data_IF_273854156039
#
_entry.id   IF_273854156039
#
_cell.length_a   1.000
_cell.length_b   1.000
_cell.length_c   1.000
_cell.angle_alpha   90.00
_cell.angle_beta   90.00
_cell.angle_gamma   90.00
#
_symmetry.space_group_name_H-M   'P 1'
#
loop_
_entity.id
_entity.type
_entity.pdbx_description
1 polymer ?
#
# COMPACT_ATOMS: atom_id res chain seq x y z
N UNK A 1 16.06 -39.81 27.29
CA UNK A 1 16.88 -39.72 26.84
C UNK A 1 16.14 -38.64 25.86
N UNK A 2 15.23 -37.75 25.95
CA UNK A 2 14.64 -37.17 24.23
C UNK A 2 15.19 -36.52 23.60
N UNK A 3 16.34 -36.90 22.56
CA UNK A 3 16.85 -35.93 21.64
C UNK A 3 15.84 -34.88 21.17
N UNK A 4 16.63 -33.38 21.95
CA UNK A 4 15.70 -31.81 21.34
C UNK A 4 16.33 -31.92 20.18
N UNK A 5 15.69 -32.33 18.50
CA UNK A 5 15.66 -32.16 17.53
C UNK A 5 15.74 -30.16 17.52
N UNK A 6 16.76 -29.73 17.90
CA UNK A 6 16.93 -28.28 17.21
C UNK A 6 17.13 -28.30 16.03
N UNK A 7 16.15 -27.20 15.17
CA UNK A 7 16.24 -26.68 13.99
C UNK A 7 17.63 -26.18 13.65
N UNK A 8 19.00 -26.63 12.79
CA UNK A 8 19.96 -25.92 12.47
C UNK A 8 19.58 -25.20 10.73
N UNK A 9 19.89 -24.05 11.00
CA UNK A 9 19.40 -23.86 9.60
C UNK A 9 20.65 -24.03 8.70
N UNK A 10 20.79 -25.04 7.48
CA UNK A 10 21.64 -25.01 6.77
C UNK A 10 20.97 -24.33 5.20
N UNK A 11 21.14 -23.15 5.10
CA UNK A 11 20.99 -22.57 3.90
C UNK A 11 21.13 -23.25 2.41
N UNK A 12 21.90 -23.92 2.01
CA UNK A 12 22.05 -24.75 0.73
C UNK A 12 20.85 -26.25 1.19
N UNK A 13 20.72 -27.01 2.41
CA UNK A 13 19.90 -28.10 2.77
C UNK A 13 18.25 -27.53 2.71
N UNK A 14 18.05 -26.46 3.32
CA UNK A 14 16.93 -26.07 3.94
C UNK A 14 16.13 -25.01 2.82
N UNK A 15 17.06 -24.45 2.36
CA UNK A 15 16.25 -23.00 1.13
C UNK A 15 16.93 -23.83 -0.10
N UNK A 16 16.14 -22.64 -1.23
CA UNK A 16 16.55 -22.87 -2.63
C UNK A 16 16.91 -21.70 -3.15
N UNK A 17 18.07 -21.34 -3.77
CA UNK A 17 17.82 -20.04 -4.57
C UNK A 17 17.49 -20.45 -5.47
N UNK A 18 16.11 -19.31 -5.43
CA UNK A 18 15.34 -19.32 -6.44
C UNK A 18 16.19 -18.34 -7.93
N UNK A 19 16.84 -19.37 -8.50
CA UNK A 19 17.62 -18.57 -9.96
C UNK A 19 16.55 -18.01 -10.98
N UNK A 20 15.90 -17.63 -10.85
CA UNK A 20 14.75 -17.28 -11.78
C UNK A 20 14.10 -15.58 -10.65
N UNK A 21 15.01 -15.23 -9.99
CA UNK A 21 14.31 -13.88 -9.09
C UNK A 21 14.72 -12.85 -9.76
N UNK A 22 15.38 -12.62 -10.88
CA UNK A 22 15.40 -11.75 -11.88
C UNK A 22 14.89 -11.36 -13.07
N UNK A 23 13.61 -10.53 -13.09
CA UNK A 23 13.21 -10.17 -14.62
C UNK A 23 13.76 -9.22 -14.75
N UNK A 24 15.12 -9.53 -15.95
CA UNK A 24 16.13 -8.62 -16.40
C UNK A 24 17.17 -7.95 -15.46
N UNK A 25 16.88 -7.23 -14.86
CA UNK A 25 17.84 -6.22 -13.69
C UNK A 25 17.02 -6.36 -12.63
N UNK A 26 15.58 -6.75 -12.21
CA UNK A 26 15.31 -5.84 -11.02
C UNK A 26 15.12 -7.06 -9.81
N UNK A 27 14.93 -6.71 -8.28
CA UNK A 27 14.88 -7.88 -7.77
C UNK A 27 13.16 -8.21 -7.43
N UNK A 28 13.24 -9.93 -7.45
CA UNK A 28 11.14 -9.77 -7.35
C UNK A 28 11.14 -9.47 -6.10
N UNK A 29 11.99 -9.17 -4.90
CA UNK A 29 11.59 -9.23 -3.45
C UNK A 29 11.44 -7.56 -3.31
N UNK A 30 12.44 -7.02 -4.47
CA UNK A 30 11.67 -5.24 -4.00
C UNK A 30 10.42 -5.26 -4.74
N UNK A 31 10.18 -5.76 -5.46
CA UNK A 31 8.47 -5.57 -6.35
C UNK A 31 7.71 -6.04 -4.77
N UNK A 32 7.93 -7.57 -4.79
CA UNK A 32 6.81 -8.21 -3.76
C UNK A 32 6.41 -6.65 -2.18
N UNK A 33 7.72 -6.43 -2.09
CA UNK A 33 7.92 -4.90 -1.15
C UNK A 33 7.05 -4.13 -0.97
N UNK A 34 7.27 -3.81 -2.44
CA UNK A 34 6.45 -2.34 -2.77
C UNK A 34 4.76 -2.32 -2.70
N UNK A 35 4.57 -3.92 -3.24
CA UNK A 35 3.11 -4.16 -3.40
C UNK A 35 2.71 -4.30 -2.16
N UNK A 36 3.57 -5.13 -1.30
CA UNK A 36 3.03 -5.71 0.24
C UNK A 36 3.19 -4.26 0.73
N UNK A 37 3.55 -3.04 0.92
CA UNK A 37 3.62 -1.66 1.10
C UNK A 37 2.32 -1.25 0.79
N UNK A 38 2.14 -0.85 -0.13
CA UNK A 38 0.66 -0.33 -0.76
C UNK A 38 -0.33 -1.40 -0.64
N UNK A 39 -0.56 -2.48 -0.39
CA UNK A 39 -1.59 -2.78 0.11
C UNK A 39 -1.58 -2.43 1.62
N UNK A 40 -0.88 -2.53 2.75
CA UNK A 40 -1.16 -2.50 3.94
C UNK A 40 -1.31 -1.27 4.13
N UNK A 41 -0.48 0.08 3.26
CA UNK A 41 -1.03 1.60 3.60
C UNK A 41 -2.33 1.58 3.30
N UNK A 42 -3.16 1.20 2.16
CA UNK A 42 -4.54 1.30 1.61
C UNK A 42 -5.14 0.56 2.76
N UNK A 43 -4.70 -0.62 3.14
CA UNK A 43 -5.64 -1.57 4.53
C UNK A 43 -5.61 -0.64 5.71
N UNK A 44 -4.70 0.22 6.18
CA UNK A 44 -4.99 1.17 7.10
C UNK A 44 -6.38 1.86 6.82
N UNK A 45 -7.34 2.32 6.16
CA UNK A 45 -8.73 2.25 6.22
C UNK A 45 -9.47 1.76 6.80
N UNK A 46 -9.58 -0.06 6.65
CA UNK A 46 -9.96 -0.81 6.94
C UNK A 46 -10.15 -1.32 8.35
N UNK A 47 -9.02 -0.69 9.00
CA UNK A 47 -8.70 -1.20 10.65
C UNK A 47 -9.53 0.62 11.28
N UNK A 48 -9.12 2.03 10.62
CA UNK A 48 -9.34 2.80 11.04
C UNK A 48 -11.13 3.46 11.20
N UNK A 49 -11.53 2.93 10.11
CA UNK A 49 -12.90 3.30 9.88
C UNK A 49 -14.18 2.63 11.13
N UNK A 50 -13.28 2.07 12.08
CA UNK A 50 -13.84 1.04 12.75
C UNK A 50 -13.76 1.82 14.00
N UNK A 51 -12.92 3.02 13.82
CA UNK A 51 -12.29 3.42 15.39
C UNK A 51 -12.16 5.08 15.58
N UNK A 52 -12.23 5.86 14.25
CA UNK A 52 -11.97 6.79 13.95
C UNK A 52 -12.96 7.79 12.95
N UNK A 53 -13.92 9.64 13.14
CA UNK A 53 -15.00 9.73 12.28
C UNK A 53 -14.03 10.28 11.72
N UNK A 54 -13.96 9.84 10.15
CA UNK A 54 -13.06 10.49 9.08
C UNK A 54 -13.86 11.38 8.30
N UNK A 55 -15.25 12.11 8.84
CA UNK A 55 -15.77 13.06 8.21
C UNK A 55 -15.33 14.69 7.76
N UNK A 56 -14.02 14.41 6.91
CA UNK A 56 -13.89 15.60 5.92
C UNK A 56 -12.46 16.46 6.27
N UNK A 57 -12.77 16.48 7.92
CA UNK A 57 -11.48 16.99 8.04
C UNK A 57 -10.43 16.51 8.95
N UNK A 58 -9.30 16.89 9.33
CA UNK A 58 -8.14 16.15 10.25
C UNK A 58 -8.90 15.57 11.67
N UNK A 59 -8.67 14.42 11.78
CA UNK A 59 -9.34 13.13 12.50
C UNK A 59 -9.04 14.12 13.98
N UNK A 60 -9.98 13.36 15.22
CA UNK A 60 -9.63 14.11 16.66
C UNK A 60 -8.36 13.28 16.76
N UNK A 61 -7.58 13.96 17.38
CA UNK A 61 -6.35 13.65 17.84
C UNK A 61 -6.04 12.84 19.02
N UNK A 62 -7.15 12.50 20.18
CA UNK A 62 -7.62 11.64 20.46
C UNK A 62 -7.82 10.53 20.21
N UNK A 63 -8.59 10.01 19.28
CA UNK A 63 -9.28 9.36 18.09
C UNK A 63 -7.86 8.37 17.74
N UNK A 64 -6.91 9.25 17.29
CA UNK A 64 -5.98 9.10 16.08
C UNK A 64 -4.67 8.44 17.39
N UNK A 65 -4.72 9.22 18.68
CA UNK A 65 -3.67 8.06 19.41
C UNK A 65 -4.29 6.66 20.13
N UNK A 66 -5.77 6.79 20.17
CA UNK A 66 -6.40 5.61 20.34
C UNK A 66 -5.95 4.51 19.09
N UNK A 67 -6.19 4.98 18.01
CA UNK A 67 -6.16 4.21 16.99
C UNK A 67 -4.82 3.59 17.19
N UNK A 68 -3.62 4.55 17.39
CA UNK A 68 -2.13 3.95 17.14
C UNK A 68 -2.32 2.96 18.21
N UNK A 69 -2.80 2.79 19.49
CA UNK A 69 -2.74 2.10 20.06
C UNK A 69 -3.48 0.53 20.24
N UNK A 70 -3.98 0.48 18.73
CA UNK A 70 -4.77 -0.64 18.75
C UNK A 70 -3.85 -1.74 17.83
N UNK A 71 -3.23 -2.54 17.70
CA UNK A 71 -2.35 -3.78 17.45
C UNK A 71 -2.56 -4.29 15.64
N UNK A 72 -3.97 -3.99 15.14
CA UNK A 72 -4.48 -4.25 13.77
C UNK A 72 -3.78 -3.10 13.08
N UNK A 73 -3.72 -1.71 13.82
CA UNK A 73 -3.46 -0.43 12.91
C UNK A 73 -1.59 -0.63 13.22
N UNK A 74 -1.15 -0.69 13.97
CA UNK A 74 0.69 -1.08 14.32
C UNK A 74 0.61 -2.06 13.30
N UNK A 75 0.13 -3.54 13.14
CA UNK A 75 0.77 -4.16 11.87
C UNK A 75 0.73 -3.17 10.88
N UNK A 76 -0.39 -2.85 10.41
CA UNK A 76 0.01 -1.86 8.69
C UNK A 76 0.54 -0.92 8.84
N UNK A 77 0.78 0.04 9.70
CA UNK A 77 1.53 0.62 9.79
C UNK A 77 3.00 0.06 9.75
N UNK A 78 3.29 -0.98 10.70
CA UNK A 78 5.18 -1.59 10.44
C UNK A 78 5.24 -2.04 9.06
N UNK A 79 4.06 -3.21 8.65
CA UNK A 79 4.35 -3.52 7.60
C UNK A 79 4.57 -2.78 5.91
N UNK A 80 3.34 -1.22 6.40
CA UNK A 80 3.91 -0.06 5.39
C UNK A 80 5.29 0.28 5.44
N UNK A 81 5.41 1.13 6.63
CA UNK A 81 7.12 1.51 6.75
C UNK A 81 8.21 0.62 6.31
N UNK A 82 8.38 -0.93 6.48
CA UNK A 82 9.07 -1.83 6.89
C UNK A 82 9.47 -2.03 5.14
N UNK A 83 8.23 -2.36 4.19
CA UNK A 83 8.35 -2.93 3.34
C UNK A 83 8.75 -1.79 2.11
N UNK A 84 8.01 -0.39 2.60
CA UNK A 84 9.00 0.83 1.61
C UNK A 84 10.27 1.25 1.52
N UNK A 85 10.95 1.14 2.57
CA UNK A 85 11.67 1.16 3.76
C UNK A 85 12.63 -0.46 2.37
N UNK A 86 12.46 -1.62 2.40
CA UNK A 86 13.14 -2.58 1.97
C UNK A 86 12.94 -2.34 0.35
N UNK A 87 12.07 -2.36 0.16
CA UNK A 87 11.67 -1.59 -1.19
C UNK A 87 12.78 -0.66 -2.35
N UNK A 88 13.17 0.48 -1.40
CA UNK A 88 13.82 1.37 -1.78
C UNK A 88 15.55 1.15 -1.24
N UNK A 89 15.87 0.16 -0.24
CA UNK A 89 16.79 -0.48 0.19
C UNK A 89 17.65 -1.33 -0.76
N UNK A 90 16.68 -2.49 -1.49
CA UNK A 90 17.02 -3.41 -2.52
C UNK A 90 17.02 -2.51 -3.79
N UNK A 91 15.94 -1.66 -4.26
CA UNK A 91 16.50 -0.74 -5.65
C UNK A 91 17.83 -0.21 -5.45
N UNK A 92 17.92 0.80 -4.77
CA UNK A 92 19.52 1.15 -4.42
C UNK A 92 20.33 0.37 -4.78
N UNK A 93 20.39 -0.84 -4.17
CA UNK A 93 21.29 -1.64 -4.33
C UNK A 93 22.06 -2.19 -5.43
N UNK A 94 20.53 -2.52 -6.10
CA UNK A 94 20.46 -3.09 -7.31
C UNK A 94 20.91 -1.77 -8.17
N UNK A 95 20.75 -0.64 -8.13
CA UNK A 95 21.27 0.39 -9.13
C UNK A 95 22.77 0.56 -8.59
N UNK A 96 23.23 0.42 -7.55
CA UNK A 96 24.72 0.26 -6.93
C UNK A 96 25.53 -0.88 -7.89
N UNK A 97 24.77 -1.80 -8.09
CA UNK A 97 25.25 -3.02 -8.80
C UNK A 97 25.55 -2.58 -10.50
N UNK A 98 24.26 -2.40 -10.73
CA UNK A 98 24.38 -1.97 -11.95
C UNK A 98 25.71 -0.95 -12.46
N UNK A 99 26.08 0.25 -11.48
CA UNK A 99 27.05 0.89 -12.24
C UNK A 99 28.10 0.09 -12.03
N UNK A 100 28.64 -0.76 -10.46
CA UNK A 100 29.81 -1.52 -10.17
C UNK A 100 29.32 -2.52 -8.71
N UNK A 101 29.54 -4.18 -9.33
CA UNK A 101 29.16 -4.81 -8.05
C UNK A 101 29.79 -4.60 -6.85
N UNK A 102 30.91 -3.87 -6.68
CA UNK A 102 31.94 -3.54 -5.18
C UNK A 102 31.18 -2.53 -4.73
N UNK A 103 30.02 -1.30 -5.25
CA UNK A 103 29.68 -0.39 -4.66
C UNK A 103 28.36 -0.97 -3.92
N UNK A 104 27.55 -2.34 -4.09
CA UNK A 104 26.64 -2.72 -3.42
C UNK A 104 27.33 -4.00 -1.81
N UNK A 105 28.30 -4.30 -2.31
CA UNK A 105 28.81 -4.97 -0.92
C UNK A 105 29.49 -4.08 0.14
N UNK A 106 29.67 -4.61 1.17
CA UNK A 106 30.20 -4.14 2.53
C UNK A 106 31.88 -4.33 2.67
N UNK A 107 32.23 -3.12 2.87
CA UNK A 107 33.85 -2.93 2.39
C UNK A 107 34.09 -2.58 3.57
N UNK A 108 35.58 -2.34 3.73
CA UNK A 108 36.58 -2.36 5.05
C UNK A 108 36.30 -0.88 5.02
N UNK A 109 36.31 0.25 4.38
CA UNK A 109 36.50 1.54 3.67
C UNK A 109 35.32 1.96 2.97
N UNK A 110 34.12 3.09 3.54
CA UNK A 110 33.18 4.00 3.09
C UNK A 110 34.07 4.71 1.94
N UNK A 111 35.41 4.91 2.01
CA UNK A 111 35.68 6.55 1.54
C UNK A 111 35.93 6.24 -0.16
N UNK A 112 34.87 7.06 -0.71
CA UNK A 112 34.76 7.18 -2.23
C UNK A 112 36.16 6.44 -2.91
N UNK A 113 37.49 7.68 -2.41
CA UNK A 113 38.73 7.35 -3.31
C UNK A 113 39.40 5.40 -3.32
N UNK A 114 38.90 5.17 -1.90
CA UNK A 114 39.67 3.79 -1.51
C UNK A 114 38.54 2.89 -2.49
N UNK A 115 37.38 3.08 -2.49
CA UNK A 115 36.29 2.51 -3.41
C UNK A 115 36.65 2.38 -5.13
N UNK A 116 36.82 3.40 -5.58
CA UNK A 116 37.56 3.70 -7.01
C UNK A 116 38.81 3.08 -7.32
N UNK A 117 39.70 3.37 -6.35
CA UNK A 117 40.98 2.32 -5.95
C UNK A 117 40.89 1.08 -6.49
N UNK A 118 39.69 0.46 -5.35
CA UNK A 118 39.65 -0.95 -5.51
C UNK A 118 38.98 -1.62 -7.00
N UNK A 119 37.92 -0.79 -7.35
CA UNK A 119 37.55 -0.71 -8.74
C UNK A 119 38.45 -0.47 -9.89
N UNK A 120 39.29 0.71 -9.84
CA UNK A 120 40.54 0.03 -10.84
C UNK A 120 41.17 -0.77 -10.99
N UNK A 121 41.80 -1.77 -9.91
CA UNK A 121 42.70 -2.85 -9.55
C UNK A 121 41.66 -4.17 -9.97
N UNK A 122 40.26 -3.81 -10.56
CA UNK A 122 39.63 -5.24 -10.98
C UNK A 122 39.30 -6.19 -10.07
N UNK A 123 39.08 -5.81 -8.86
CA UNK A 123 38.59 -6.61 -7.57
C UNK A 123 37.60 -6.94 -7.89
N UNK A 124 37.51 -8.62 -7.59
CA UNK A 124 36.21 -9.35 -8.27
C UNK A 124 35.24 -9.36 -6.81
N UNK A 125 34.28 -8.59 -6.86
CA UNK A 125 33.11 -8.68 -5.54
C UNK A 125 32.69 -9.83 -5.02
N UNK A 126 33.24 -11.08 -5.91
CA UNK A 126 32.86 -12.48 -5.43
C UNK A 126 33.91 -12.97 -3.98
N UNK A 127 34.97 -12.33 -4.41
CA UNK A 127 36.27 -12.48 -3.11
C UNK A 127 35.77 -11.67 -2.15
N UNK A 128 34.51 -10.71 -1.80
CA UNK A 128 34.66 -10.01 -0.84
C UNK A 128 33.38 -11.07 -0.31
N UNK A 129 33.03 -10.78 1.02
CA UNK A 129 32.13 -11.21 2.12
C UNK A 129 30.88 -11.14 1.26
N UNK A 130 29.86 -11.55 1.31
CA UNK A 130 28.75 -11.77 0.58
C UNK A 130 27.38 -10.64 1.30
N UNK A 131 28.04 -10.07 2.50
CA UNK A 131 27.23 -8.74 2.62
C UNK A 131 26.88 -7.50 2.10
N UNK A 132 26.09 -7.33 2.00
CA UNK A 132 25.74 -5.88 1.24
C UNK A 132 25.57 -5.00 2.33
N UNK A 133 25.81 -3.93 1.40
CA UNK A 133 25.95 -2.70 2.69
C UNK A 133 24.53 -2.16 3.08
N UNK A 134 24.70 -1.22 3.92
CA UNK A 134 23.75 -0.59 5.27
C UNK A 134 23.02 0.12 4.13
N UNK A 135 21.45 0.20 4.44
CA UNK A 135 20.95 1.56 3.35
C UNK A 135 21.32 2.69 3.47
N UNK A 136 21.96 3.35 4.37
CA UNK A 136 22.47 4.64 4.54
C UNK A 136 23.68 4.97 4.18
N UNK A 137 24.28 4.02 3.87
CA UNK A 137 25.76 3.81 3.26
C UNK A 137 25.53 3.34 1.90
N UNK A 138 24.39 2.53 1.16
CA UNK A 138 24.20 2.51 -0.24
C UNK A 138 23.56 4.29 -0.66
N UNK A 139 22.58 4.94 0.31
CA UNK A 139 22.35 6.26 -0.35
C UNK A 139 23.25 6.85 -0.15
N UNK A 140 24.02 7.19 0.54
CA UNK A 140 25.79 7.92 0.71
C UNK A 140 26.51 7.82 -0.83
N UNK A 141 26.59 6.28 -1.31
CA UNK A 141 26.96 5.67 -2.05
C UNK A 141 26.84 6.43 -3.53
N UNK A 142 25.51 6.22 -3.30
CA UNK A 142 24.75 6.51 -4.70
C UNK A 142 24.95 8.24 -5.15
N UNK A 143 24.76 8.82 -3.77
CA UNK A 143 24.32 10.13 -3.84
C UNK A 143 25.81 10.79 -4.27
N UNK A 144 27.12 10.18 -3.78
CA UNK A 144 28.38 10.68 -4.16
C UNK A 144 28.68 10.38 -5.48
N UNK A 145 28.47 9.32 -6.50
CA UNK A 145 28.40 9.76 -7.67
C UNK A 145 27.58 10.53 -8.88
N UNK A 146 27.09 11.75 -8.12
CA UNK A 146 26.00 12.46 -9.09
C UNK A 146 27.10 13.82 -9.82
N UNK A 147 28.46 13.40 -10.22
CA UNK A 147 29.09 13.83 -10.57
C UNK A 147 29.18 12.74 -12.54
N UNK A 148 28.64 11.78 -12.37
CA UNK A 148 29.05 11.13 -13.51
C UNK A 148 27.86 10.90 -14.72
N UNK A 149 26.93 12.05 -14.97
CA UNK A 149 25.64 11.76 -15.67
C UNK A 149 24.84 10.40 -15.01
N UNK A 150 24.64 10.15 -13.70
CA UNK A 150 23.76 8.90 -13.15
C UNK A 150 22.50 9.72 -12.46
N UNK A 151 21.52 9.70 -13.80
CA UNK A 151 20.23 10.14 -12.97
C UNK A 151 19.25 10.21 -12.08
N UNK A 152 19.79 8.50 -10.97
CA UNK A 152 19.61 8.15 -10.09
C UNK A 152 19.57 8.73 -9.03
N UNK A 153 21.09 9.31 -9.24
CA UNK A 153 21.82 9.82 -8.05
C UNK A 153 20.95 11.62 -7.67
N UNK A 154 20.34 12.41 -8.97
CA UNK A 154 19.77 13.67 -8.77
C UNK A 154 19.03 13.21 -7.88
N UNK A 155 17.86 12.36 -8.24
CA UNK A 155 17.10 11.66 -7.25
C UNK A 155 17.06 11.24 -5.86
N UNK A 156 18.03 10.81 -5.75
CA UNK A 156 18.62 10.23 -4.39
C UNK A 156 18.47 12.20 -3.38
N UNK A 157 19.09 12.47 -4.17
CA UNK A 157 19.52 14.33 -3.57
C UNK A 157 18.17 14.50 -3.60
N UNK A 158 17.65 14.35 -4.41
CA UNK A 158 15.74 15.43 -4.31
C UNK A 158 15.21 14.50 -2.99
N UNK A 159 15.28 13.19 -3.03
CA UNK A 159 14.81 12.66 -1.60
C UNK A 159 15.26 12.15 -0.64
N UNK A 160 16.69 12.92 -0.52
CA UNK A 160 17.40 12.19 0.68
C UNK A 160 16.71 12.34 2.22
N UNK A 161 16.07 13.53 2.00
CA UNK A 161 15.29 13.64 3.44
C UNK A 161 14.12 12.04 3.66
N UNK A 162 13.35 12.42 2.55
CA UNK A 162 12.34 11.17 2.52
C UNK A 162 13.07 9.86 3.25
N UNK A 163 14.08 9.53 2.33
CA UNK A 163 14.92 8.26 3.06
C UNK A 163 15.47 8.16 3.93
N UNK A 164 15.76 9.84 4.86
CA UNK A 164 16.46 9.62 6.33
C UNK A 164 15.42 9.12 7.24
N UNK A 165 14.50 9.81 6.74
CA UNK A 165 12.86 9.63 7.67
C UNK A 165 12.35 8.77 7.58
N UNK A 166 12.55 7.84 6.87
CA UNK A 166 12.17 6.41 6.38
C UNK A 166 12.92 5.72 7.40
N UNK A 167 13.96 5.49 6.95
CA UNK A 167 14.90 4.77 7.74
C UNK A 167 14.91 4.92 8.90
N UNK A 168 14.41 6.07 9.71
CA UNK A 168 14.43 6.49 11.05
C UNK A 168 13.38 5.99 11.48
N UNK A 169 12.08 5.82 10.75
CA UNK A 169 11.29 5.61 11.30
C UNK A 169 11.12 4.12 11.26
N UNK A 170 11.70 3.09 10.53
CA UNK A 170 11.76 2.33 10.51
C UNK A 170 12.90 1.28 11.69
N UNK A 171 13.94 2.21 11.69
CA UNK A 171 14.80 1.81 12.99
C UNK A 171 13.92 2.16 14.28
N UNK A 172 13.12 3.45 14.51
CA UNK A 172 12.21 2.94 15.18
C UNK A 172 11.66 2.49 16.04
N UNK A 173 10.41 2.35 15.00
CA UNK A 173 9.90 0.92 14.46
C UNK A 173 10.31 -0.24 15.22
N UNK A 174 11.24 -0.58 14.69
CA UNK A 174 11.96 -1.82 14.52
C UNK A 174 12.52 -2.14 16.07
N UNK A 175 13.18 -1.26 16.17
CA UNK A 175 14.10 -1.28 17.19
C UNK A 175 13.90 -1.43 18.67
N UNK A 176 12.70 -0.07 18.68
CA UNK A 176 12.21 0.07 20.25
C UNK A 176 10.70 -0.14 20.50
N UNK A 177 10.15 -0.40 19.11
CA UNK A 177 8.62 -0.76 19.30
C UNK A 177 8.02 0.48 19.99
N UNK A 178 8.42 1.95 19.87
CA UNK A 178 7.80 2.95 20.55
C UNK A 178 7.39 3.84 19.54
N UNK A 179 7.09 3.86 18.49
CA UNK A 179 6.94 4.87 17.57
C UNK A 179 5.96 4.63 16.02
N UNK A 180 5.12 5.32 16.12
CA UNK A 180 3.83 4.56 15.44
C UNK A 180 3.33 5.86 14.83
N UNK A 181 3.20 6.40 14.01
CA UNK A 181 2.45 7.86 13.45
C UNK A 181 1.24 7.50 13.84
N UNK A 182 0.52 8.63 14.00
CA UNK A 182 -1.31 9.21 13.82
C UNK A 182 -1.71 8.89 12.29
N UNK A 183 -2.71 8.67 11.93
CA UNK A 183 -3.13 8.22 10.62
C UNK A 183 -3.05 9.06 9.82
N UNK A 184 -3.44 10.37 10.53
CA UNK A 184 -2.90 11.71 9.96
C UNK A 184 -1.74 11.60 8.97
N UNK A 185 -1.01 11.73 10.05
CA UNK A 185 0.42 11.99 9.70
C UNK A 185 1.42 11.02 9.19
N UNK A 186 0.31 9.53 9.09
CA UNK A 186 1.21 8.11 7.64
C UNK A 186 0.87 8.80 6.62
N UNK A 187 -0.58 9.12 6.68
CA UNK A 187 -1.48 9.63 4.93
C UNK A 187 -0.11 10.73 4.30
N UNK A 188 0.38 11.81 5.49
CA UNK A 188 0.88 12.84 5.13
C UNK A 188 2.69 12.53 4.71
N UNK A 189 2.81 11.78 5.36
CA UNK A 189 4.15 10.97 4.82
C UNK A 189 3.88 10.60 3.80
N UNK A 190 3.22 9.06 3.63
CA UNK A 190 3.21 8.57 2.49
C UNK A 190 2.81 9.00 1.03
N UNK A 191 1.87 9.98 0.96
CA UNK A 191 1.23 10.64 0.05
C UNK A 191 2.03 11.64 -0.87
N UNK A 192 2.95 12.72 0.67
CA UNK A 192 2.88 13.86 0.28
C UNK A 192 4.95 13.49 -0.27
N UNK A 193 5.31 12.71 0.33
CA UNK A 193 6.48 12.23 0.59
C UNK A 193 7.35 10.58 -0.02
N UNK A 194 6.61 10.05 0.19
CA UNK A 194 7.14 8.16 0.18
C UNK A 194 6.30 8.24 -1.75
N UNK A 195 5.34 8.19 -1.76
CA UNK A 195 4.58 8.11 -2.78
C UNK A 195 5.42 8.60 -4.50
N UNK A 196 5.26 10.03 -4.05
CA UNK A 196 6.02 10.65 -5.53
C UNK A 196 7.98 10.20 -5.11
N UNK A 197 8.59 9.60 -4.53
CA UNK A 197 9.65 9.72 -3.91
C UNK A 197 10.02 8.46 -5.04
N UNK A 198 8.76 7.38 -4.69
CA UNK A 198 8.80 5.88 -5.49
C UNK A 198 8.51 5.68 -6.42
N UNK A 199 7.42 6.65 -7.29
CA UNK A 199 7.42 6.88 -8.75
C UNK A 199 8.62 6.99 -9.31
N UNK A 200 9.12 8.31 -8.71
CA UNK A 200 10.65 8.82 -9.61
C UNK A 200 11.35 7.96 -9.92
N UNK A 201 11.87 6.98 -8.45
CA UNK A 201 12.82 6.20 -8.43
C UNK A 201 12.81 4.75 -9.50
N UNK A 202 10.91 4.61 -9.46
CA UNK A 202 10.43 3.48 -10.45
C UNK A 202 11.30 3.86 -11.78
N UNK A 203 10.74 5.12 -12.34
CA UNK A 203 10.53 5.98 -13.31
C UNK A 203 12.09 6.52 -13.99
N UNK A 204 12.74 6.39 -13.45
CA UNK A 204 14.39 6.67 -13.57
C UNK A 204 15.49 5.62 -13.56
N UNK A 205 15.10 4.35 -13.21
CA UNK A 205 15.54 3.13 -12.83
C UNK A 205 15.39 1.86 -13.55
N UNK A 206 16.34 0.64 -13.80
CA UNK A 206 15.98 -0.55 -14.66
C UNK A 206 14.22 -1.25 -13.71
N UNK A 207 13.59 -0.58 -12.61
CA UNK A 207 12.20 -0.92 -12.53
C UNK A 207 11.49 -0.26 -13.56
N UNK A 208 11.77 0.88 -14.24
CA UNK A 208 10.79 1.36 -15.16
C UNK A 208 10.10 -0.05 -15.82
N UNK A 209 8.62 0.62 -16.48
CA UNK A 209 7.27 -0.45 -16.78
C UNK A 209 7.39 -1.83 -16.30
N UNK A 210 7.86 -1.92 -14.74
CA UNK A 210 7.14 -3.07 -13.63
C UNK A 210 6.37 -3.11 -13.07
N UNK A 211 5.19 -2.29 -13.74
CA UNK A 211 4.00 -1.90 -13.31
C UNK A 211 2.88 -2.72 -12.65
N UNK A 212 3.15 -3.97 -14.20
CA UNK A 212 2.16 -4.89 -14.09
C UNK A 212 2.49 -5.61 -12.99
N UNK A 213 3.32 -5.70 -11.98
CA UNK A 213 3.70 -6.53 -10.77
C UNK A 213 3.66 -6.21 -9.80
N UNK A 214 3.79 -4.68 -9.46
CA UNK A 214 3.50 -4.33 -8.17
C UNK A 214 2.40 -3.26 -8.20
N UNK A 215 1.87 -2.71 -9.49
CA UNK A 215 0.98 -1.84 -8.92
C UNK A 215 -0.82 -2.41 -9.70
N UNK A 216 -1.30 -2.60 -8.97
CA UNK A 216 -2.72 -2.67 -9.29
C UNK A 216 -3.61 -2.30 -10.39
N UNK A 217 -4.91 -3.81 -10.82
CA UNK A 217 -5.36 -2.90 -12.35
C UNK A 217 -6.26 -1.45 -11.74
N UNK A 218 -6.78 -0.96 -12.95
CA UNK A 218 -6.97 0.59 -13.12
C UNK A 218 -8.51 -0.37 -12.87
N UNK A 219 -9.14 0.31 -11.52
CA UNK A 219 -10.52 0.53 -11.55
C UNK A 219 -11.68 0.86 -13.17
N UNK A 220 -12.76 0.45 -12.30
CA UNK A 220 -13.92 0.57 -13.61
C UNK A 220 -13.99 2.12 -13.57
N UNK A 221 -14.12 2.65 -12.54
CA UNK A 221 -14.34 3.99 -12.77
C UNK A 221 -13.34 5.17 -13.10
N UNK A 222 -11.78 4.38 -13.40
CA UNK A 222 -10.69 5.41 -14.11
C UNK A 222 -10.02 6.16 -13.22
N UNK A 223 -9.86 5.68 -12.04
CA UNK A 223 -8.78 6.66 -11.08
C UNK A 223 -7.64 5.73 -11.23
N UNK A 224 -6.68 6.44 -10.50
CA UNK A 224 -5.62 5.86 -10.09
C UNK A 224 -5.70 6.06 -8.93
N UNK A 225 -5.65 5.36 -7.71
CA UNK A 225 -5.69 5.74 -6.23
C UNK A 225 -4.23 6.11 -5.51
N UNK A 226 -3.24 5.67 -5.95
CA UNK A 226 -2.08 5.90 -5.85
C UNK A 226 -1.95 7.93 -6.41
N UNK A 227 -2.26 8.25 -7.64
CA UNK A 227 -2.21 9.10 -8.40
C UNK A 227 -3.08 10.89 -7.47
N UNK A 228 -4.47 9.57 -7.15
CA UNK A 228 -5.49 10.94 -6.63
C UNK A 228 -5.25 11.14 -5.04
N UNK A 229 -4.61 10.19 -4.20
CA UNK A 229 -3.92 10.00 -3.04
C UNK A 229 -3.15 11.27 -2.93
N UNK A 230 -2.03 11.27 -3.75
CA UNK A 230 -1.12 12.33 -3.96
C UNK A 230 -1.15 13.21 -3.93
N UNK A 231 -2.17 13.70 -5.06
CA UNK A 231 -3.29 14.83 -5.05
C UNK A 231 -3.84 15.41 -3.90
N UNK A 232 -4.87 14.55 -3.14
CA UNK A 232 -5.73 14.82 -2.30
C UNK A 232 -4.99 15.35 -1.28
N UNK A 233 -3.81 14.56 -0.83
CA UNK A 233 -2.82 15.50 0.17
C UNK A 233 -2.44 16.52 0.31
N UNK A 234 -1.39 16.83 -1.22
CA UNK A 234 -1.59 18.26 -1.39
C UNK A 234 -2.34 19.59 -1.32
N UNK A 235 -3.39 19.29 -1.16
CA UNK A 235 -4.58 20.44 -0.88
C UNK A 235 -4.41 21.29 0.12
N UNK A 236 -4.87 22.25 0.40
CA UNK A 236 -4.07 23.04 1.85
C UNK A 236 -4.65 23.22 3.05
N UNK A 237 -6.28 22.02 2.81
CA UNK A 237 -6.77 21.62 3.70
C UNK A 237 -6.97 20.49 2.94
N UNK A 238 -6.58 19.18 3.97
CA UNK A 238 -6.32 17.86 3.55
C UNK A 238 -7.80 17.22 3.92
N UNK A 239 -8.67 16.79 3.33
CA UNK A 239 -9.75 15.75 3.30
C UNK A 239 -9.36 14.05 3.42
N UNK A 240 -9.54 13.81 4.29
CA UNK A 240 -8.67 12.23 4.93
C UNK A 240 -10.16 11.51 4.24
N UNK A 241 -11.14 12.08 4.72
CA UNK A 241 -12.28 11.01 3.64
C UNK A 241 -12.17 10.90 2.36
N UNK A 242 -11.46 11.77 1.51
CA UNK A 242 -11.36 11.29 0.52
C UNK A 242 -9.84 10.86 0.33
N UNK A 243 -9.01 10.55 1.05
CA UNK A 243 -7.75 9.83 0.98
C UNK A 243 -8.14 8.65 1.54
N UNK A 244 -8.85 8.54 2.04
CA UNK A 244 -9.60 6.94 3.06
C UNK A 244 -10.16 6.25 2.09
N UNK A 245 -11.28 6.93 0.89
CA UNK A 245 -12.21 6.79 -0.39
C UNK A 245 -11.05 5.78 -1.25
N UNK A 246 -10.09 6.69 -1.82
CA UNK A 246 -9.05 6.42 -2.59
C UNK A 246 -8.32 4.84 -2.37
N UNK A 247 -7.90 4.89 -0.76
CA UNK A 247 -7.06 3.81 -0.13
C UNK A 247 -8.51 2.65 -0.29
N UNK A 248 -9.74 2.66 -0.22
CA UNK A 248 -10.15 1.25 0.09
C UNK A 248 -10.69 1.22 -1.57
N UNK A 249 -10.53 1.61 -2.32
CA UNK A 249 -10.58 1.70 -3.90
C UNK A 249 -9.45 0.77 -4.38
N UNK A 250 -8.13 1.13 -4.19
CA UNK A 250 -6.80 1.33 -3.79
C UNK A 250 -6.47 -0.46 -3.16
N UNK A 251 -7.14 -0.58 -2.56
CA UNK A 251 -6.94 -2.27 -1.97
C UNK A 251 -7.70 -2.72 -2.61
N UNK A 252 -9.36 -2.85 -2.95
CA UNK A 252 -9.73 -3.49 -3.89
C UNK A 252 -9.24 -4.03 -5.59
N UNK A 253 -8.75 -2.59 -6.03
CA UNK A 253 -8.29 -2.77 -7.13
C UNK A 253 -7.09 -4.16 -7.26
N UNK A 254 -5.77 -4.65 -6.02
CA UNK A 254 -5.70 -5.37 -6.02
C UNK A 254 -6.10 -6.99 -6.63
N UNK A 255 -7.26 -7.24 -5.95
CA UNK A 255 -8.30 -8.04 -5.89
C UNK A 255 -9.45 -8.10 -7.25
N UNK A 256 -9.47 -7.36 -8.50
CA UNK A 256 -9.52 -7.14 -9.38
C UNK A 256 -9.19 -8.28 -10.36
N UNK A 257 -9.96 -9.38 -10.84
CA UNK A 257 -10.21 -10.66 -11.32
C UNK A 257 -9.22 -10.37 -12.62
N UNK A 258 -8.68 -11.30 -13.25
CA UNK A 258 -7.79 -11.37 -14.14
C UNK A 258 -8.77 -12.44 -15.15
N UNK A 259 -9.58 -11.63 -16.04
CA UNK A 259 -10.70 -12.27 -17.45
C UNK A 259 -9.68 -13.52 -18.04
N UNK A 260 -9.73 -14.55 -17.44
CA UNK A 260 -9.69 -15.85 -18.29
C UNK A 260 -10.39 -15.40 -19.07
N UNK A 261 -10.31 -16.19 -20.35
CA UNK A 261 -11.26 -16.54 -21.18
C UNK A 261 -11.81 -17.80 -21.14
N UNK A 262 -12.73 -18.14 -20.17
CA UNK A 262 -13.34 -19.19 -19.88
C UNK A 262 -14.66 -19.20 -21.24
N UNK A 263 -14.28 -20.63 -21.84
CA UNK A 263 -14.74 -21.01 -22.88
C UNK A 263 -16.17 -21.57 -22.08
N UNK A 264 -17.26 -20.65 -22.81
CA UNK A 264 -18.29 -21.10 -21.84
C UNK A 264 -19.07 -19.46 -21.37
N UNK A 265 -20.22 -18.80 -21.80
CA UNK A 265 -21.20 -17.31 -21.32
C UNK A 265 -22.22 -18.05 -20.18
N UNK A 266 -20.92 -17.93 -18.81
CA UNK A 266 -22.33 -18.46 -17.45
C UNK A 266 -23.23 -16.67 -17.59
N UNK A 267 -23.80 -16.81 -17.54
CA UNK A 267 -25.21 -15.98 -17.50
C UNK A 267 -24.73 -15.09 -15.98
N UNK A 268 -24.21 -15.36 -15.05
CA UNK A 268 -23.92 -14.99 -14.10
C UNK A 268 -22.56 -15.33 -13.44
N UNK A 269 -21.38 -14.79 -12.87
CA UNK A 269 -20.29 -15.13 -12.17
C UNK A 269 -20.87 -15.52 -10.62
N UNK A 270 -19.93 -16.60 -9.56
CA UNK A 270 -20.10 -16.76 -8.78
C UNK A 270 -20.28 -15.17 -7.35
N UNK A 271 -19.76 -14.11 -8.00
CA UNK A 271 -19.86 -13.38 -6.61
C UNK A 271 -20.92 -12.78 -7.08
N UNK A 272 -21.39 -12.73 -8.03
CA UNK A 272 -23.11 -11.88 -8.70
C UNK A 272 -24.03 -12.94 -7.85
N UNK A 273 -23.79 -14.30 -8.41
CA UNK A 273 -24.71 -15.11 -7.22
C UNK A 273 -24.58 -14.93 -5.95
N UNK A 274 -23.34 -14.76 -5.50
CA UNK A 274 -23.38 -14.90 -3.63
C UNK A 274 -23.76 -13.08 -3.45
N UNK A 275 -23.75 -11.90 -4.08
CA UNK A 275 -24.81 -11.15 -3.67
C UNK A 275 -26.13 -10.93 -3.50
N UNK A 276 -26.35 -11.66 -4.97
CA UNK A 276 -27.77 -11.94 -5.21
C UNK A 276 -28.83 -12.94 -3.74
N UNK A 277 -27.48 -13.74 -3.25
CA UNK A 277 -28.52 -14.53 -2.06
C UNK A 277 -28.36 -13.82 -1.06
N UNK A 278 -27.82 -12.39 -0.65
CA UNK A 278 -27.68 -11.83 0.07
C UNK A 278 -29.35 -10.87 0.36
N UNK A 279 -29.58 -10.37 -0.67
CA UNK A 279 -30.95 -9.64 -0.91
C UNK A 279 -32.20 -10.31 -0.35
N UNK A 280 -32.06 -11.69 -0.51
CA UNK A 280 -33.31 -12.27 -0.25
C UNK A 280 -34.62 -12.19 0.54
N UNK A 281 -33.90 -11.40 1.75
CA UNK A 281 -34.44 -11.14 2.72
C UNK A 281 -34.98 -9.42 3.60
N UNK A 282 -33.62 -8.92 3.19
CA UNK A 282 -33.11 -7.74 3.94
C UNK A 282 -33.19 -6.23 4.01
N UNK A 283 -34.37 -5.91 2.87
CA UNK A 283 -34.10 -4.81 1.70
C UNK A 283 -32.94 -4.29 1.31
N UNK A 284 -32.01 -5.20 1.32
CA UNK A 284 -30.65 -4.22 0.70
C UNK A 284 -30.41 -4.39 -1.33
N UNK A 285 -30.01 -3.98 -1.65
CA UNK A 285 -30.07 -3.85 -2.90
C UNK A 285 -28.34 -4.40 -3.74
N UNK A 286 -28.43 -5.00 -4.77
CA UNK A 286 -26.94 -5.42 -5.49
C UNK A 286 -26.94 -4.43 -6.72
N UNK A 287 -25.73 -3.38 -6.61
CA UNK A 287 -25.31 -2.45 -7.18
C UNK A 287 -24.15 -3.18 -8.14
N UNK A 288 -23.83 -2.22 -9.36
CA UNK A 288 -22.42 -2.44 -10.30
C UNK A 288 -21.50 -2.20 -9.48
N UNK A 289 -20.48 -3.04 -8.99
CA UNK A 289 -19.23 -2.78 -8.68
C UNK A 289 -18.52 -1.36 -8.73
N UNK A 290 -18.45 -0.10 -9.00
CA UNK A 290 -17.56 0.79 -9.51
C UNK A 290 -15.90 0.89 -9.37
N UNK A 291 -15.37 -0.30 -9.16
CA UNK A 291 -13.57 -0.87 -9.10
C UNK A 291 -14.31 -1.81 -9.81
N UNK A 292 -14.94 -3.04 -10.04
CA UNK A 292 -14.39 -4.41 -11.01
C UNK A 292 -15.91 -4.39 -12.28
N UNK A 293 -16.62 -3.72 -11.91
CA UNK A 293 -17.46 -3.95 -12.33
C UNK A 293 -18.37 -4.68 -12.95
N UNK A 294 -18.66 -5.75 -11.81
CA UNK A 294 -19.33 -7.07 -11.23
C UNK A 294 -20.83 -6.17 -10.63
N UNK A 295 -21.84 -7.10 -10.84
CA UNK A 295 -23.13 -6.83 -10.31
C UNK A 295 -22.67 -7.35 -8.68
N UNK A 296 -22.45 -6.99 -7.96
CA UNK A 296 -22.06 -7.76 -6.98
C UNK A 296 -21.36 -7.02 -5.50
N UNK A 297 -21.89 -5.77 -5.91
CA UNK A 297 -21.76 -4.20 -4.65
C UNK A 297 -23.04 -4.32 -3.69
N UNK A 298 -23.18 -4.90 -2.80
CA UNK A 298 -24.00 -5.10 -1.62
C UNK A 298 -24.26 -3.66 -0.98
N UNK A 299 -25.36 -3.12 -0.59
CA UNK A 299 -25.78 -1.93 -0.32
C UNK A 299 -25.93 -2.30 1.16
N UNK A 300 -25.90 -1.99 2.24
CA UNK A 300 -26.61 -2.99 3.67
C UNK A 300 -27.14 -1.97 4.21
N UNK A 301 -28.69 -1.98 4.51
CA UNK A 301 -29.47 -0.69 5.21
C UNK A 301 -29.77 -1.09 6.55
N UNK A 302 -29.48 0.05 6.97
CA UNK A 302 -30.20 -0.13 8.61
C UNK A 302 -31.25 1.15 8.66
N UNK A 303 -32.44 0.51 9.31
CA UNK A 303 -33.64 1.20 9.49
C UNK A 303 -34.12 0.81 11.21
N UNK A 304 -34.94 2.10 11.64
CA UNK A 304 -35.55 2.20 12.64
C UNK A 304 -36.54 2.74 12.81
N UNK A 305 -38.16 2.47 13.53
CA UNK A 305 -39.33 2.55 13.23
C UNK A 305 -39.80 2.24 15.00
N UNK A 306 -40.99 3.47 15.33
CA UNK A 306 -41.96 3.55 16.72
C UNK A 306 -42.99 2.59 15.61
N UNK A 307 -43.79 2.23 16.60
CA UNK A 307 -45.13 1.49 16.04
C UNK A 307 -45.98 2.21 16.87
N UNK A 308 -47.26 2.73 16.35
CA UNK A 308 -48.58 3.78 16.80
C UNK A 308 -49.48 2.24 17.58
N UNK A 309 -50.37 2.87 18.04
CA UNK A 309 -51.30 1.90 19.21
C UNK A 309 -51.66 0.81 18.22
N UNK A 310 -52.04 1.19 16.25
CA UNK A 310 -53.06 0.03 15.98
C UNK A 310 -51.55 -0.65 15.05
N UNK A 311 -49.82 -0.83 15.72
CA UNK A 311 -48.94 -1.77 15.04
C UNK A 311 -48.53 -1.10 13.87
N UNK A 312 -49.13 -0.16 13.28
CA UNK A 312 -48.23 0.26 12.18
C UNK A 312 -47.12 1.08 12.27
N UNK A 313 -45.87 1.36 11.04
CA UNK A 313 -44.49 1.97 11.24
C UNK A 313 -44.94 3.49 11.83
N UNK A 314 -44.34 4.83 11.98
CA UNK A 314 -44.37 5.82 12.17
C UNK A 314 -42.94 6.39 12.94
N UNK A 315 -42.84 7.41 12.46
CA UNK A 315 -41.36 8.34 12.87
C UNK A 315 -40.17 7.27 12.52
N UNK A 316 -40.28 6.74 10.94
CA UNK A 316 -39.25 5.68 10.44
C UNK A 316 -38.24 6.50 10.61
N UNK A 317 -37.08 5.94 10.06
CA UNK A 317 -35.84 6.41 9.19
C UNK A 317 -34.99 5.12 8.73
N UNK A 318 -34.63 5.37 7.85
CA UNK A 318 -33.52 4.09 7.23
C UNK A 318 -31.95 4.97 5.97
N UNK A 319 -31.48 4.35 6.22
CA UNK A 319 -30.11 4.42 5.55
C UNK A 319 -29.51 3.67 4.80
N UNK A 320 -28.25 4.08 4.28
CA UNK A 320 -27.32 3.16 3.40
C UNK A 320 -26.11 3.44 4.33
N UNK A 321 -25.67 2.12 5.15
CA UNK A 321 -24.69 2.60 6.10
C UNK A 321 -23.08 1.75 5.79
N UNK A 322 -22.93 1.08 4.72
CA UNK A 322 -21.82 0.14 4.53
C UNK A 322 -22.72 -0.30 3.07
N UNK A 323 -21.12 -0.31 2.19
CA UNK A 323 -21.08 -1.10 0.86
C UNK A 323 -20.13 -2.46 0.75
N UNK A 324 -20.38 -3.61 0.47
CA UNK A 324 -19.32 -4.24 -0.22
C UNK A 324 -19.62 -5.00 -1.27
N UNK A 325 -18.08 -5.15 -1.84
CA UNK A 325 -18.13 -5.71 -3.32
C UNK A 325 -17.87 -7.38 -3.08
N UNK A 326 -19.00 -8.33 -3.14
CA UNK A 326 -17.94 -9.90 -3.27
C UNK A 326 -17.54 -10.31 -4.08
N UNK A 327 -17.02 -9.55 -5.44
CA UNK A 327 -15.84 -9.63 -6.04
C UNK A 327 -14.73 -9.20 -5.75
N UNK A 328 -14.14 -7.95 -5.90
CA UNK A 328 -13.28 -7.41 -5.60
C UNK A 328 -13.12 -7.09 -4.00
N UNK A 329 -14.04 -7.27 -3.18
CA UNK A 329 -14.04 -7.11 -1.60
C UNK A 329 -13.63 -5.49 -1.36
N UNK A 330 -14.04 -4.98 -2.13
CA UNK A 330 -13.91 -3.16 -1.75
C UNK A 330 -15.32 -3.36 -0.39
N UNK A 331 -15.20 -2.69 0.04
CA UNK A 331 -15.65 -2.41 1.37
C UNK A 331 -15.76 -1.17 2.43
N UNK A 332 -16.72 -0.13 2.02
CA UNK A 332 -17.18 1.49 1.91
C UNK A 332 -17.98 1.80 3.51
N UNK A 333 -17.61 2.83 4.40
CA UNK A 333 -18.78 2.91 5.07
C UNK A 333 -19.46 4.19 4.93
N UNK A 334 -20.92 4.65 6.19
CA UNK A 334 -20.86 5.70 5.65
C UNK A 334 -19.96 6.89 6.65
N UNK A 335 -18.79 6.71 7.46
CA UNK A 335 -17.55 7.48 7.81
C UNK A 335 -17.19 8.52 6.55
N UNK A 336 -17.63 8.16 5.36
CA UNK A 336 -17.22 8.71 4.04
C UNK A 336 -18.37 9.41 3.11
N UNK A 337 -17.94 10.82 2.87
CA UNK A 337 -18.72 11.20 2.10
C UNK A 337 -19.08 10.89 1.10
N UNK A 338 -19.86 11.55 0.25
CA UNK A 338 -20.49 10.53 -0.67
C UNK A 338 -19.29 11.00 -2.22
N UNK A 339 -19.29 10.28 -3.27
CA UNK A 339 -18.62 10.55 -3.78
C UNK A 339 -18.51 11.64 -4.95
N UNK A 340 -19.52 12.44 -5.05
CA UNK A 340 -19.72 13.49 -5.90
C UNK A 340 -18.84 14.89 -5.05
N UNK A 341 -18.89 14.89 -3.86
CA UNK A 341 -18.39 15.51 -2.62
C UNK A 341 -16.66 15.73 -3.18
N UNK A 342 -16.08 14.49 -3.83
CA UNK A 342 -15.02 14.12 -3.85
C UNK A 342 -14.41 14.41 -4.98
N UNK A 343 -15.23 15.34 -6.13
CA UNK A 343 -15.41 15.70 -7.48
C UNK A 343 -15.42 14.15 -8.75
N UNK A 344 -15.97 13.23 -8.26
CA UNK A 344 -16.34 11.77 -8.56
C UNK A 344 -17.71 11.70 -9.25
N UNK A 345 -17.81 11.25 -10.41
CA UNK A 345 -19.25 11.19 -11.02
C UNK A 345 -19.36 9.98 -10.85
N UNK A 346 -20.13 9.13 -9.56
CA UNK A 346 -20.95 8.04 -9.41
C UNK A 346 -21.96 8.39 -8.34
N UNK A 347 -23.15 7.71 -8.68
CA UNK A 347 -24.30 7.06 -7.82
C UNK A 347 -23.66 7.84 -6.35
N UNK A 348 -24.55 8.21 -5.87
CA UNK A 348 -24.21 8.80 -4.31
C UNK A 348 -24.48 7.04 -3.70
N UNK A 349 -23.88 6.73 -2.36
CA UNK A 349 -23.35 5.81 -1.97
C UNK A 349 -24.55 5.86 -0.37
N UNK A 350 -24.34 7.09 0.03
CA UNK A 350 -24.87 6.99 1.38
C UNK A 350 -26.50 8.04 1.43
N UNK A 351 -27.59 6.67 0.53
CA UNK A 351 -28.88 7.73 0.74
C UNK A 351 -29.79 6.83 1.98
N UNK A 352 -30.71 7.84 2.46
CA UNK A 352 -31.33 7.49 3.17
C UNK A 352 -32.90 8.54 3.14
N UNK A 353 -33.98 8.43 4.07
CA UNK A 353 -34.83 8.83 3.86
C UNK A 353 -36.08 8.84 5.17
N UNK A 354 -36.87 9.63 5.52
CA UNK A 354 -37.81 9.44 6.77
C UNK A 354 -38.91 8.62 6.18
N UNK A 355 -39.66 7.98 6.94
CA UNK A 355 -40.62 7.39 6.48
C UNK A 355 -42.42 8.19 6.64
#
# INVERSE_FOLDING_TARGET
MTQNHFFSLNTRQHGTRVSRVKQENTTNAAIASLRIALKNYFSTYDVSKRYISIKGSTPNGEEETRLASYLSYQEKYLQTIFHFHHFLELLIKDELRSINPLLAVKLETDNAKSIMDLIQRGVDSESINNQTVEFMVAVKRLKSLAGNDCEISIIVTKYLRVLTDLNTLRNRAWHRGTYILLYSELDRFIGLNVLPCVLDFIENSQYKNTERYWKYKLPKIGLDPINMITKAVRKEKIDYSEVAFYKAIGLASYNIPTEYLTLGKRSQSPSERKANALIKGEGYEVLECFVCGKESLVSYREDDWDYDENNLPTNGWWRIYELECEECGLKVDRNLRNPHEYGINIPDLWVGGEL
#
